data_IF_037949840114
#
_entry.id   IF_037949840114
#
_cell.length_a   1.000
_cell.length_b   1.000
_cell.length_c   1.000
_cell.angle_alpha   90.00
_cell.angle_beta   90.00
_cell.angle_gamma   90.00
#
_symmetry.space_group_name_H-M   'P 1'
#
loop_
_entity.id
_entity.type
_entity.pdbx_description
1 polymer ?
#
# COMPACT_ATOMS: atom_id res chain seq x y z
N UNK A 1 3.65 -0.70 31.38
CA UNK A 1 4.09 -1.94 30.19
C UNK A 1 3.99 -1.49 29.48
N UNK A 2 5.17 -0.67 28.40
CA UNK A 2 5.22 -0.27 26.73
C UNK A 2 6.23 -0.77 26.12
N UNK A 3 6.67 -1.67 25.29
CA UNK A 3 7.42 -3.18 24.59
C UNK A 3 8.24 -2.45 24.51
N UNK A 4 9.84 -2.89 23.99
CA UNK A 4 10.81 -2.72 23.74
C UNK A 4 10.85 -2.66 22.11
N UNK A 5 10.43 -1.56 21.74
CA UNK A 5 11.06 -1.11 20.28
C UNK A 5 12.50 -1.37 19.86
N UNK A 6 13.01 -2.97 19.90
CA UNK A 6 14.03 -3.16 18.95
C UNK A 6 13.97 -4.55 18.05
N UNK A 7 13.54 -3.86 17.13
CA UNK A 7 13.63 -5.08 15.66
C UNK A 7 13.58 -3.87 14.88
N UNK A 8 15.13 -4.06 13.91
CA UNK A 8 14.93 -3.92 12.88
C UNK A 8 14.77 -2.03 12.17
N UNK A 9 15.85 -1.47 11.69
CA UNK A 9 15.63 -0.44 10.73
C UNK A 9 14.83 -0.82 9.44
N UNK A 10 14.42 -1.78 9.30
CA UNK A 10 13.73 -1.87 7.93
C UNK A 10 12.23 -1.94 7.77
N UNK A 11 11.98 -1.70 9.01
CA UNK A 11 9.96 -2.03 8.89
C UNK A 11 9.56 -0.63 8.24
N UNK A 12 8.77 -1.22 6.80
CA UNK A 12 8.04 0.23 5.92
C UNK A 12 7.20 0.99 7.04
N UNK A 13 7.13 2.24 7.12
CA UNK A 13 6.09 2.77 8.26
C UNK A 13 4.69 3.05 7.85
N UNK A 14 3.98 2.08 7.90
CA UNK A 14 2.68 1.76 7.07
C UNK A 14 1.90 3.26 7.53
N UNK A 15 1.93 3.75 8.73
CA UNK A 15 1.30 4.85 9.73
C UNK A 15 1.65 5.86 9.15
N UNK A 16 3.04 6.19 8.40
CA UNK A 16 3.49 7.13 7.84
C UNK A 16 3.01 7.16 6.34
N UNK A 17 2.94 6.39 5.50
CA UNK A 17 2.31 5.91 4.53
C UNK A 17 0.99 6.69 4.31
N UNK A 18 0.26 5.74 4.78
CA UNK A 18 -1.03 5.99 5.42
C UNK A 18 -1.43 7.75 5.37
N UNK A 19 -0.67 8.12 6.17
CA UNK A 19 -1.11 9.91 6.65
C UNK A 19 -0.40 10.52 5.02
N UNK A 20 0.72 10.50 4.39
CA UNK A 20 0.67 10.77 3.30
C UNK A 20 -0.38 10.90 2.23
N UNK A 21 -0.64 9.34 2.37
CA UNK A 21 -1.64 9.31 1.34
C UNK A 21 -3.22 9.65 1.07
N UNK A 22 -3.56 9.77 2.76
CA UNK A 22 -4.62 10.56 3.36
C UNK A 22 -4.92 11.92 2.83
N UNK A 23 -3.58 12.74 2.91
CA UNK A 23 -3.17 14.40 2.84
C UNK A 23 -3.09 14.27 1.05
N UNK A 24 -2.80 13.35 0.29
CA UNK A 24 -2.79 13.33 -1.12
C UNK A 24 -4.44 13.34 -1.47
N UNK A 25 -4.72 12.57 -0.71
CA UNK A 25 -6.46 12.31 -1.01
C UNK A 25 -7.40 13.62 -0.39
N UNK A 26 -6.98 14.21 0.46
CA UNK A 26 -7.37 15.41 1.08
C UNK A 26 -7.15 17.10 -0.11
N UNK A 27 -6.18 16.18 -0.92
CA UNK A 27 -5.79 17.39 -1.83
C UNK A 27 -6.75 17.67 -2.96
N UNK A 28 -7.40 16.57 -3.41
CA UNK A 28 -8.10 15.94 -4.73
C UNK A 28 -7.26 15.19 -5.46
N UNK A 29 -5.96 15.12 -5.25
CA UNK A 29 -5.20 14.04 -6.12
C UNK A 29 -5.60 12.53 -6.19
N UNK A 30 -6.18 12.10 -5.42
CA UNK A 30 -6.89 10.92 -5.57
C UNK A 30 -8.16 11.10 -6.38
N UNK A 31 -8.63 10.05 -6.60
CA UNK A 31 -10.10 9.64 -7.56
C UNK A 31 -11.25 10.01 -6.68
N UNK A 32 -12.49 10.03 -7.23
CA UNK A 32 -13.70 10.28 -6.80
C UNK A 32 -13.95 9.43 -5.30
N UNK A 33 -13.18 8.29 -5.12
CA UNK A 33 -13.69 6.88 -3.97
C UNK A 33 -13.22 7.86 -2.63
N UNK A 34 -14.06 6.75 -1.48
CA UNK A 34 -14.11 7.03 -0.23
C UNK A 34 -12.48 6.89 0.21
N UNK A 35 -12.21 7.59 1.21
CA UNK A 35 -10.63 7.22 1.35
C UNK A 35 -10.38 5.62 2.20
N UNK A 36 -11.62 5.41 2.92
CA UNK A 36 -11.47 4.11 3.36
C UNK A 36 -11.49 2.61 2.67
N UNK A 37 -11.82 3.05 1.03
CA UNK A 37 -11.61 2.24 -0.18
C UNK A 37 -9.99 2.00 -0.52
N UNK A 38 -9.50 2.87 -0.81
CA UNK A 38 -7.98 3.46 -0.79
C UNK A 38 -7.19 2.86 0.03
N UNK A 39 -7.57 3.26 1.48
CA UNK A 39 -7.04 2.69 2.52
C UNK A 39 -6.91 0.91 2.89
N UNK A 40 -8.08 0.49 2.43
CA UNK A 40 -7.90 -0.94 2.31
C UNK A 40 -7.04 -1.50 0.95
N UNK A 41 -6.80 -0.52 -0.18
CA UNK A 41 -5.91 -0.76 -0.96
C UNK A 41 -4.24 -1.13 -1.01
N UNK A 42 -4.39 0.02 -0.63
CA UNK A 42 -3.33 0.13 0.31
C UNK A 42 -1.97 -0.46 1.57
N UNK A 43 -3.14 -0.95 2.41
CA UNK A 43 -2.82 -2.06 3.26
C UNK A 43 -3.02 -3.43 2.93
N UNK A 44 -3.55 -3.60 1.48
CA UNK A 44 -3.17 -4.86 0.89
C UNK A 44 -2.65 -5.29 -0.04
N UNK A 45 -1.75 -3.72 -0.73
CA UNK A 45 -0.58 -3.71 -1.36
C UNK A 45 0.27 -3.95 -0.32
N UNK A 46 0.68 -2.72 0.62
CA UNK A 46 1.87 -2.83 2.26
C UNK A 46 2.00 -4.20 2.66
N UNK A 47 0.83 -5.32 2.95
CA UNK A 47 0.40 -6.62 3.45
C UNK A 47 1.58 -7.82 2.31
N UNK A 48 1.21 -7.89 0.91
CA UNK A 48 1.97 -7.89 -0.27
C UNK A 48 3.39 -7.96 -0.09
N UNK A 49 3.46 -6.17 -0.29
CA UNK A 49 4.98 -6.10 0.02
C UNK A 49 5.87 -6.76 0.79
N UNK A 50 5.52 -6.18 2.06
CA UNK A 50 6.01 -7.00 3.23
C UNK A 50 6.19 -8.67 3.19
N UNK A 51 5.38 -9.38 2.89
CA UNK A 51 5.00 -10.95 2.56
C UNK A 51 5.91 -11.48 1.67
N UNK A 52 6.10 -10.58 1.25
CA UNK A 52 7.26 -11.42 -0.45
C UNK A 52 8.19 -10.09 -0.56
N UNK A 53 9.37 -9.83 0.07
CA UNK A 53 10.16 -8.96 0.13
C UNK A 53 11.02 -9.12 -0.74
N UNK A 54 11.50 -10.55 -1.93
CA UNK A 54 12.24 -11.01 -2.89
C UNK A 54 11.47 -11.13 -3.88
N UNK A 55 9.86 -11.09 -3.86
CA UNK A 55 9.48 -11.24 -5.16
C UNK A 55 9.41 -10.30 -6.32
N UNK A 56 9.45 -10.78 -7.26
CA UNK A 56 9.59 -9.75 -8.15
C UNK A 56 8.28 -8.58 -8.54
N UNK A 57 8.14 -7.14 -9.30
CA UNK A 57 6.79 -6.60 -9.28
C UNK A 57 5.53 -7.58 -10.12
N UNK A 58 6.07 -8.50 -10.42
CA UNK A 58 5.15 -9.36 -11.63
C UNK A 58 4.47 -9.99 -10.56
N UNK A 59 5.55 -11.09 -9.27
CA UNK A 59 4.56 -11.74 -8.41
C UNK A 59 3.89 -11.46 -7.32
N UNK A 60 4.63 -10.23 -6.86
CA UNK A 60 3.30 -9.16 -6.09
C UNK A 60 1.96 -8.81 -6.83
N UNK A 61 2.05 -8.47 -8.29
CA UNK A 61 1.13 -8.06 -8.73
C UNK A 61 -0.24 -9.05 -8.70
N UNK A 62 0.42 -10.28 -8.71
CA UNK A 62 -0.12 -11.29 -9.24
C UNK A 62 -1.01 -11.73 -7.70
N UNK A 63 -0.09 -11.87 -6.84
CA UNK A 63 -0.67 -11.83 -5.20
C UNK A 63 -1.63 -10.47 -5.27
N UNK A 64 -1.82 -9.56 -5.82
CA UNK A 64 -2.11 -8.10 -5.12
C UNK A 64 -3.27 -8.25 -6.03
N UNK A 65 -3.24 -8.84 -7.84
CA UNK A 65 -4.56 -9.26 -8.25
C UNK A 65 -5.43 -10.14 -7.56
N UNK A 66 -4.83 -11.47 -7.22
CA UNK A 66 -5.68 -12.08 -6.66
C UNK A 66 -6.26 -12.09 -5.25
N UNK A 67 -5.59 -11.25 -4.25
CA UNK A 67 -6.40 -10.24 -2.91
C UNK A 67 -7.58 -9.43 -3.62
N UNK A 68 -7.29 -8.35 -4.49
CA UNK A 68 -7.95 -7.60 -5.31
C UNK A 68 -9.61 -8.55 -5.47
N UNK A 69 -9.10 -9.04 -6.30
CA UNK A 69 -10.20 -10.40 -6.90
C UNK A 69 -11.67 -10.79 -6.34
N UNK A 70 -10.52 -11.51 -4.78
CA UNK A 70 -11.52 -11.44 -3.70
C UNK A 70 -11.93 -10.92 -3.19
N UNK A 71 -11.54 -9.32 -2.88
CA UNK A 71 -11.99 -8.12 -1.93
C UNK A 71 -13.26 -7.07 -3.43
N UNK A 72 -12.78 -7.70 -4.09
CA UNK A 72 -13.52 -6.65 -5.45
C UNK A 72 -15.21 -6.69 -5.25
N UNK A 73 -15.72 -7.64 -4.88
CA UNK A 73 -17.10 -7.31 -4.66
C UNK A 73 -18.09 -5.87 -3.42
N UNK A 74 -16.36 -6.04 -2.82
CA UNK A 74 -16.69 -4.91 -1.35
C UNK A 74 -15.79 -3.42 -1.89
N UNK A 75 -14.97 -3.80 -3.02
CA UNK A 75 -14.39 -2.52 -3.80
C UNK A 75 -15.27 -2.19 -4.72
N UNK A 76 -15.01 -0.33 -4.71
CA UNK A 76 -15.61 0.45 -5.84
C UNK A 76 -14.96 1.04 -6.75
N UNK A 77 -13.42 1.07 -5.92
CA UNK A 77 -11.99 1.06 -7.37
C UNK A 77 -11.94 0.10 -8.29
N UNK A 78 -11.94 0.82 -9.24
CA UNK A 78 -11.43 0.06 -10.69
C UNK A 78 -9.86 -0.57 -10.55
N UNK A 79 -9.56 -2.05 -11.31
CA UNK A 79 -8.20 -2.52 -10.96
C UNK A 79 -7.31 -1.86 -11.63
N UNK A 80 -7.49 -0.98 -12.65
CA UNK A 80 -6.59 0.35 -13.01
C UNK A 80 -6.21 1.06 -12.55
N UNK A 81 -7.02 1.41 -11.32
CA UNK A 81 -6.45 2.50 -10.21
C UNK A 81 -5.90 2.02 -9.24
N UNK A 82 -6.40 0.66 -9.09
CA UNK A 82 -5.84 0.21 -7.33
C UNK A 82 -4.55 -0.36 -7.80
N UNK A 83 -4.22 -0.64 -8.60
CA UNK A 83 -2.59 -0.82 -9.64
C UNK A 83 -1.80 0.44 -9.71
N UNK A 84 -2.49 1.23 -10.44
CA UNK A 84 -2.02 2.56 -10.35
C UNK A 84 -1.02 2.95 -9.00
N UNK A 85 -2.18 3.10 -7.34
CA UNK A 85 -2.20 3.24 -6.25
C UNK A 85 -0.98 2.87 -6.00
N UNK A 86 -0.93 1.24 -5.96
CA UNK A 86 -0.31 0.31 -5.07
C UNK A 86 1.01 0.43 -5.50
N UNK A 87 1.09 0.83 -7.11
CA UNK A 87 2.77 0.48 -7.75
C UNK A 87 3.10 1.64 -6.93
N UNK A 88 1.85 2.84 -7.27
CA UNK A 88 3.19 4.44 -6.36
C UNK A 88 3.44 4.19 -4.89
N UNK A 89 2.60 3.37 -4.32
CA UNK A 89 3.04 3.10 -2.51
C UNK A 89 4.47 2.40 -2.86
N UNK A 90 4.10 1.23 -3.39
CA UNK A 90 5.34 0.64 -3.36
C UNK A 90 6.96 1.78 -3.71
N UNK A 91 6.69 2.11 -4.96
CA UNK A 91 7.60 2.93 -5.67
C UNK A 91 8.34 4.37 -4.10
N UNK A 92 7.24 4.37 -3.70
CA UNK A 92 7.36 5.81 -2.61
C UNK A 92 7.99 5.18 -1.14
N UNK A 93 7.90 3.50 -0.84
CA UNK A 93 7.91 3.17 0.19
C UNK A 93 9.62 2.49 -0.17
N UNK A 94 9.76 2.34 -1.30
CA UNK A 94 11.24 1.59 -2.20
C UNK A 94 12.31 2.83 -1.90
N UNK A 95 11.83 3.99 -2.30
CA UNK A 95 12.97 5.84 -1.98
C UNK A 95 12.73 5.77 -0.98
N UNK A 96 11.95 5.98 -0.21
CA UNK A 96 12.02 5.58 1.44
C UNK A 96 12.95 5.15 2.22
N UNK A 97 12.90 3.91 1.78
CA UNK A 97 13.81 3.03 2.55
C UNK A 97 15.44 3.07 1.63
N UNK A 98 15.22 3.39 0.36
CA UNK A 98 16.89 3.87 -0.08
C UNK A 98 17.52 4.95 -0.37
N UNK A 99 16.68 6.25 1.24
CA UNK A 99 17.15 7.34 1.34
C UNK A 99 17.87 7.03 2.86
N UNK A 100 17.89 5.75 3.34
CA UNK A 100 18.48 6.05 4.98
C UNK A 100 19.69 5.08 4.80
#
# INVERSE_FOLDING_TARGET
>A
MQNPHTASLRSLDVDAEMAYWRSVHAIGRLGHHDFDQYRRLLQMGFEVYLAWPRASEEQLYRALQDSYHRHAPALAVPWDEARWLVRHAWHHAEQAQSLH
#
